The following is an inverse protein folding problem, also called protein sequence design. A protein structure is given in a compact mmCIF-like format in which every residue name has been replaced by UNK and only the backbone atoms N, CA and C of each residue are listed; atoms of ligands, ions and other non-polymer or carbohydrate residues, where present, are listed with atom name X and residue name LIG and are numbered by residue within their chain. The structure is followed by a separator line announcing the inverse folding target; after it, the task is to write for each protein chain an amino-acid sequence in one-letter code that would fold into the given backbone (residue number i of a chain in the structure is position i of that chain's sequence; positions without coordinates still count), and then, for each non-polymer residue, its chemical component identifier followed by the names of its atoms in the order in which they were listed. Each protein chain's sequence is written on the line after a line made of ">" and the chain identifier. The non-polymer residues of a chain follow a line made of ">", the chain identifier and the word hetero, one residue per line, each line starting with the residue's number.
data_IF_347217563508
#
_entry.id   IF_347217563508
#
_cell.length_a   1.000
_cell.length_b   1.000
_cell.length_c   1.000
_cell.angle_alpha   90.00
_cell.angle_beta   90.00
_cell.angle_gamma   90.00
#
_symmetry.space_group_name_H-M   'P 1'
#
loop_
_entity.id
_entity.type
_entity.pdbx_description
1 polymer ?
#
# COMPACT_ATOMS: atom_id res chain seq x y z
N UNK A 1 33.66 -16.16 7.92
CA UNK A 1 32.37 -16.33 7.51
C UNK A 1 32.66 -15.39 6.25
N UNK A 2 31.78 -15.83 5.17
CA UNK A 2 31.27 -15.50 3.93
C UNK A 2 30.82 -14.07 3.63
N UNK A 3 31.04 -13.19 3.39
CA UNK A 3 30.99 -11.65 2.94
C UNK A 3 29.17 -11.35 2.10
N UNK A 4 28.35 -11.16 2.28
CA UNK A 4 27.59 -10.94 1.29
C UNK A 4 28.24 -9.76 0.57
N UNK A 5 27.61 -9.95 -0.90
CA UNK A 5 28.35 -9.06 -2.33
C UNK A 5 28.11 -7.27 -1.57
N UNK A 6 26.69 -6.62 -1.13
CA UNK A 6 26.70 -5.96 -0.87
C UNK A 6 26.26 -5.68 0.80
N UNK A 7 27.11 -4.84 1.59
CA UNK A 7 26.36 -4.45 2.89
C UNK A 7 25.16 -4.02 2.94
N UNK A 8 24.29 -4.80 4.26
CA UNK A 8 23.21 -4.76 4.48
C UNK A 8 22.80 -3.18 5.11
N UNK A 9 22.02 -2.57 4.99
CA UNK A 9 21.75 -1.73 5.92
C UNK A 9 21.97 -1.59 7.61
N UNK A 10 23.09 -2.26 8.16
CA UNK A 10 23.38 -2.31 9.32
C UNK A 10 22.78 -0.86 10.37
N UNK A 11 22.19 -1.41 11.19
CA UNK A 11 21.42 -0.87 12.51
C UNK A 11 19.91 -0.39 12.13
N UNK A 12 19.50 -0.74 10.83
CA UNK A 12 17.74 -0.77 10.36
C UNK A 12 17.25 -1.98 10.08
N UNK A 13 18.05 -2.92 9.72
CA UNK A 13 17.83 -4.66 9.69
C UNK A 13 17.54 -5.22 10.88
N UNK A 14 18.33 -4.84 11.86
CA UNK A 14 17.69 -5.42 13.36
C UNK A 14 16.42 -4.91 13.59
N UNK A 15 15.70 -3.69 13.27
CA UNK A 15 14.41 -3.53 13.58
C UNK A 15 13.45 -3.49 12.44
N UNK A 16 13.86 -3.39 11.20
CA UNK A 16 13.47 -3.12 9.64
C UNK A 16 13.92 -4.53 9.26
N UNK A 17 12.80 -5.86 9.34
CA UNK A 17 12.80 -7.12 8.92
C UNK A 17 11.35 -7.78 8.63
N UNK A 18 11.81 -8.93 7.91
CA UNK A 18 10.66 -9.76 7.82
C UNK A 18 10.41 -10.44 8.98
N UNK A 19 11.01 -11.06 9.58
CA UNK A 19 10.85 -11.63 10.76
C UNK A 19 9.60 -11.02 12.28
N UNK A 20 10.23 -9.53 12.49
CA UNK A 20 9.84 -8.93 13.32
C UNK A 20 8.67 -8.35 12.53
N UNK A 21 8.48 -7.98 11.35
CA UNK A 21 7.25 -7.38 10.61
C UNK A 21 6.22 -8.44 10.47
N UNK A 22 6.61 -10.32 10.79
CA UNK A 22 5.77 -11.04 10.37
C UNK A 22 5.06 -11.67 11.59
N UNK A 23 5.21 -11.18 12.42
CA UNK A 23 4.99 -11.17 14.33
C UNK A 23 4.38 -10.00 14.73
N UNK A 24 4.45 -8.95 13.64
CA UNK A 24 3.18 -7.80 14.19
C UNK A 24 2.16 -7.45 13.14
N UNK A 25 1.29 -7.76 13.93
CA UNK A 25 -0.35 -7.55 12.60
C UNK A 25 -0.51 -6.26 12.26
N UNK A 26 0.10 -5.17 12.91
CA UNK A 26 0.39 -3.95 12.36
C UNK A 26 0.84 -3.08 11.44
N UNK A 27 1.90 -4.46 11.31
CA UNK A 27 3.29 -4.07 10.48
C UNK A 27 2.73 -4.08 9.16
N UNK A 28 3.54 -2.99 8.66
CA UNK A 28 3.67 -2.48 6.76
C UNK A 28 3.83 -4.20 6.29
N UNK A 29 4.05 -4.95 6.13
CA UNK A 29 4.27 -6.19 5.76
C UNK A 29 2.54 -6.75 5.71
N UNK A 30 2.04 -6.81 7.03
CA UNK A 30 0.30 -7.20 7.10
C UNK A 30 -0.26 -6.42 6.43
N UNK A 31 -0.25 -5.01 6.63
CA UNK A 31 -0.83 -4.12 5.72
C UNK A 31 -0.57 -4.45 4.40
N UNK A 32 0.50 -4.37 3.49
CA UNK A 32 0.29 -4.95 2.16
C UNK A 32 0.10 -6.31 1.55
N UNK A 33 -0.05 -7.52 2.82
CA UNK A 33 -0.82 -8.98 2.19
C UNK A 33 -2.07 -8.15 2.50
N UNK A 34 -2.74 -7.91 3.50
CA UNK A 34 -4.23 -7.42 3.40
C UNK A 34 -4.70 -6.94 2.01
N UNK A 35 -3.71 -5.68 1.67
CA UNK A 35 -3.95 -4.97 0.34
C UNK A 35 -3.82 -6.03 -1.28
N UNK A 36 -2.69 -7.10 -0.85
CA UNK A 36 -2.83 -7.81 -2.11
C UNK A 36 -3.97 -8.86 -2.15
N UNK A 37 -4.69 -9.21 -1.13
CA UNK A 37 -5.62 -9.97 -1.31
C UNK A 37 -6.94 -9.23 -1.32
N UNK A 38 -7.00 -8.51 -0.89
CA UNK A 38 -8.12 -7.20 -0.94
C UNK A 38 -7.91 -6.90 -2.54
N UNK A 39 -6.80 -6.76 -3.29
CA UNK A 39 -6.61 -6.81 -4.97
C UNK A 39 -7.22 -7.77 -5.68
N UNK A 40 -7.06 -9.41 -5.06
CA UNK A 40 -7.40 -10.25 -6.00
C UNK A 40 -8.92 -10.54 -5.46
N UNK A 41 -9.91 -10.20 -4.41
CA UNK A 41 -10.90 -10.39 -4.41
C UNK A 41 -11.27 -9.09 -4.82
N UNK A 42 -11.26 -8.11 -6.03
CA UNK A 42 -11.52 -6.50 -6.07
C UNK A 42 -11.55 -6.92 -7.81
N UNK A 43 -12.01 -7.23 -8.69
CA UNK A 43 -11.68 -6.58 -10.30
C UNK A 43 -11.31 -5.53 -10.44
N UNK A 44 -12.04 -4.79 -9.33
CA UNK A 44 -12.27 -3.46 -10.10
C UNK A 44 -10.48 -3.03 -9.96
N UNK A 45 -9.89 -2.86 -9.38
CA UNK A 45 -8.44 -2.79 -8.75
C UNK A 45 -7.44 -3.24 -9.95
N UNK A 46 -7.77 -4.67 -10.41
CA UNK A 46 -6.55 -4.79 -11.61
C UNK A 46 -7.10 -4.72 -13.11
N UNK A 47 -8.48 -4.96 -13.10
CA UNK A 47 -9.23 -4.51 -15.12
C UNK A 47 -9.70 -3.60 -14.66
N UNK A 48 -10.50 -2.67 -13.82
CA UNK A 48 -11.13 -1.39 -13.81
C UNK A 48 -10.59 -0.37 -14.51
N UNK A 49 -11.52 0.63 -15.07
CA UNK A 49 -11.17 2.25 -15.69
C UNK A 49 -10.74 2.48 -14.39
N UNK A 50 -9.87 3.54 -14.97
CA UNK A 50 -9.36 4.80 -14.14
C UNK A 50 -10.03 6.18 -14.11
N UNK A 51 -10.49 6.69 -13.18
CA UNK A 51 -11.57 7.86 -13.37
C UNK A 51 -10.62 8.70 -12.23
N UNK A 52 -9.83 10.06 -12.32
CA UNK A 52 -9.63 10.81 -11.59
C UNK A 52 -10.77 11.99 -10.88
N UNK A 53 -10.75 11.49 -9.54
CA UNK A 53 -11.57 12.66 -8.96
C UNK A 53 -11.20 14.10 -8.71
N UNK A 54 -11.93 14.86 -8.55
CA UNK A 54 -11.57 16.34 -8.44
C UNK A 54 -10.93 16.98 -6.59
N UNK A 55 -10.08 17.18 -6.20
CA UNK A 55 -9.70 16.75 -4.99
C UNK A 55 -8.72 18.06 -4.84
N UNK A 56 -8.61 18.45 -3.25
CA UNK A 56 -7.68 19.37 -2.67
C UNK A 56 -5.79 19.25 -3.22
N UNK A 57 -4.83 20.12 -3.44
CA UNK A 57 -3.89 18.79 -4.13
C UNK A 57 -3.46 17.77 -3.51
N UNK A 58 -3.59 17.40 -1.92
CA UNK A 58 -3.01 17.00 -1.61
C UNK A 58 -3.45 15.59 -1.38
N UNK A 59 -4.54 15.29 -1.97
CA UNK A 59 -5.65 14.09 -1.67
C UNK A 59 -5.87 13.84 -2.98
N UNK A 60 -5.34 12.59 -3.46
CA UNK A 60 -5.17 11.70 -4.48
C UNK A 60 -6.04 10.89 -4.56
N UNK A 61 -7.62 11.42 -5.09
CA UNK A 61 -8.53 10.66 -5.19
C UNK A 61 -8.86 10.01 -6.70
N UNK A 62 -9.54 8.96 -6.60
CA UNK A 62 -9.93 8.21 -8.11
C UNK A 62 -10.60 6.74 -7.92
N UNK A 63 -12.25 6.62 -8.95
CA UNK A 63 -12.79 5.72 -9.14
C UNK A 63 -12.03 4.59 -9.90
N UNK A 64 -12.09 3.22 -9.51
CA UNK A 64 -11.76 2.07 -10.34
C UNK A 64 -13.39 1.35 -10.49
N UNK A 65 -13.57 1.52 -11.90
CA UNK A 65 -15.10 0.46 -12.22
C UNK A 65 -14.85 -0.75 -12.92
N UNK A 66 -15.87 -1.69 -13.04
CA UNK A 66 -15.66 -3.05 -13.76
C UNK A 66 -16.67 -3.40 -13.99
N UNK A 67 -17.28 -3.52 -14.96
CA UNK A 67 -18.94 -4.24 -14.86
C UNK A 67 -19.62 -3.45 -13.79
N UNK A 68 -20.60 -3.72 -13.19
CA UNK A 68 -21.94 -3.48 -12.29
C UNK A 68 -20.72 -3.11 -10.76
N UNK A 69 -19.53 -2.84 -10.51
CA UNK A 69 -19.18 -2.19 -9.46
C UNK A 69 -17.99 -1.72 -9.79
N UNK A 70 -17.91 -0.22 -8.61
CA UNK A 70 -16.61 0.28 -8.41
C UNK A 70 -16.50 0.72 -6.94
N UNK A 71 -15.05 1.12 -6.78
CA UNK A 71 -14.26 1.58 -5.86
C UNK A 71 -13.99 3.16 -5.50
N UNK A 72 -14.03 4.01 -5.06
CA UNK A 72 -13.20 4.92 -4.69
C UNK A 72 -12.62 4.70 -3.66
N UNK A 73 -10.75 5.60 -4.28
CA UNK A 73 -9.82 5.19 -3.85
C UNK A 73 -9.90 6.70 -3.43
N UNK A 74 -9.22 6.73 -2.03
CA UNK A 74 -8.92 8.43 -1.46
C UNK A 74 -7.10 8.19 -0.68
N UNK A 75 -6.54 8.77 -1.02
CA UNK A 75 -5.52 8.80 -0.32
C UNK A 75 -4.94 10.10 -0.21
N UNK A 76 -4.68 10.70 1.31
CA UNK A 76 -4.00 11.61 1.51
C UNK A 76 -2.66 11.60 1.79
N UNK A 77 -1.73 12.54 1.11
CA UNK A 77 -0.44 12.94 0.53
C UNK A 77 0.17 13.62 1.70
N UNK A 78 -0.72 14.67 2.06
CA UNK A 78 -0.09 16.10 2.32
C UNK A 78 -0.17 15.39 4.31
N UNK A 79 0.64 16.51 4.91
CA UNK A 79 1.54 16.24 6.07
C UNK A 79 0.57 16.09 7.19
N UNK A 80 -0.47 16.84 6.49
CA UNK A 80 -1.92 17.21 7.79
C UNK A 80 -3.23 16.53 7.29
N UNK A 81 -3.62 16.40 8.83
CA UNK A 81 -5.52 15.68 8.41
C UNK A 81 -6.01 16.49 8.07
N UNK A 82 -6.62 15.96 6.38
CA UNK A 82 -7.48 16.79 5.83
C UNK A 82 -9.03 16.67 6.28
N UNK A 83 -9.50 17.53 6.86
CA UNK A 83 -11.14 17.57 7.01
C UNK A 83 -12.05 17.22 6.00
#
# INVERSE_FOLDING_TARGET
>A
GIEPWQKPNFGKSEKINVAAESEDPDSVLAFFRSLSSFREAHPELSYGSFEALKTKEEVLAFERAYGKASLTIVANLGKHKEK
#
